data_IF_353063753255
#
_entry.id   IF_353063753255
#
_cell.length_a   1.000
_cell.length_b   1.000
_cell.length_c   1.000
_cell.angle_alpha   90.00
_cell.angle_beta   90.00
_cell.angle_gamma   90.00
#
_symmetry.space_group_name_H-M   'P 1'
#
loop_
_entity.id
_entity.type
_entity.pdbx_description
1 polymer ?
#
# COMPACT_ATOMS: atom_id res chain seq x y z
N UNK A 1 -40.41 -9.91 13.57
CA UNK A 1 -38.96 -8.76 14.03
C UNK A 1 -37.93 -8.92 13.79
N UNK A 2 -37.45 -8.59 13.34
CA UNK A 2 -35.87 -8.02 12.36
C UNK A 2 -35.19 -7.38 13.37
N UNK A 3 -34.27 -8.06 13.79
CA UNK A 3 -33.00 -7.43 14.98
C UNK A 3 -31.85 -7.51 14.25
N UNK A 4 -31.43 -6.50 13.60
CA UNK A 4 -30.05 -5.58 13.35
C UNK A 4 -28.80 -6.48 14.20
N UNK A 5 -28.23 -6.39 12.97
CA UNK A 5 -26.66 -6.14 12.77
C UNK A 5 -25.60 -6.07 13.96
N UNK A 6 -24.67 -7.47 14.13
CA UNK A 6 -23.31 -6.83 15.05
C UNK A 6 -23.00 -6.82 13.66
N UNK A 7 -21.84 -5.86 12.95
CA UNK A 7 -21.00 -6.01 12.15
C UNK A 7 -20.00 -5.74 13.20
N UNK A 8 -18.74 -6.98 13.40
CA UNK A 8 -17.83 -6.78 14.33
C UNK A 8 -17.00 -5.90 13.95
N UNK A 9 -16.82 -5.10 15.19
CA UNK A 9 -15.56 -4.29 15.34
C UNK A 9 -14.59 -4.58 15.00
N UNK A 10 -13.87 -4.06 13.85
CA UNK A 10 -12.85 -3.80 13.90
C UNK A 10 -11.48 -3.91 14.77
N UNK A 11 -11.28 -5.01 15.66
CA UNK A 11 -9.84 -5.35 16.22
C UNK A 11 -8.58 -4.49 16.05
N UNK A 12 -8.08 -3.14 16.66
CA UNK A 12 -6.67 -2.97 16.46
C UNK A 12 -6.24 -4.46 16.79
N UNK A 13 -5.64 -4.78 15.23
CA UNK A 13 -4.69 -5.22 15.44
C UNK A 13 -2.70 -5.21 15.45
N UNK A 14 -2.58 -5.68 17.07
CA UNK A 14 -1.37 -5.29 17.54
C UNK A 14 -0.70 -6.05 16.96
N UNK A 15 -0.43 -5.99 15.83
CA UNK A 15 0.62 -6.63 15.08
C UNK A 15 1.35 -5.77 13.88
N UNK A 16 2.75 -6.30 13.05
CA UNK A 16 3.25 -5.04 12.07
C UNK A 16 2.24 -5.16 11.23
N UNK A 17 2.14 -3.75 10.53
CA UNK A 17 1.34 -3.40 9.46
C UNK A 17 0.93 -5.04 8.43
N UNK A 18 -0.02 -4.36 7.62
CA UNK A 18 -0.20 -5.56 6.82
C UNK A 18 0.49 -5.22 5.31
N UNK A 19 1.29 -6.11 4.94
CA UNK A 19 1.96 -6.03 3.46
C UNK A 19 1.19 -7.53 2.64
N UNK A 20 1.14 -6.66 1.27
CA UNK A 20 0.36 -7.14 0.46
C UNK A 20 1.77 -7.39 -0.67
N UNK A 21 1.47 -8.72 -1.06
CA UNK A 21 2.43 -9.41 -2.21
C UNK A 21 1.44 -9.40 -3.37
N UNK A 22 1.94 -8.41 -4.96
CA UNK A 22 1.15 -8.58 -5.77
C UNK A 22 1.74 -8.82 -7.07
N UNK A 23 1.17 -9.96 -7.80
CA UNK A 23 2.43 -10.64 -8.57
C UNK A 23 1.65 -10.34 -9.65
N UNK A 24 0.46 -9.75 -9.77
CA UNK A 24 -0.59 -9.88 -10.95
C UNK A 24 -0.73 -8.54 -11.37
N UNK A 25 -0.31 -7.66 -12.69
CA UNK A 25 -0.81 -6.71 -13.48
C UNK A 25 -2.20 -6.07 -13.31
N UNK A 26 -2.99 -7.06 -13.57
CA UNK A 26 -4.63 -6.93 -13.21
C UNK A 26 -5.15 -6.94 -11.73
N UNK A 27 -4.14 -6.73 -10.82
CA UNK A 27 -4.71 -6.48 -9.25
C UNK A 27 -4.23 -5.37 -8.64
N UNK A 28 -3.97 -4.65 -9.79
CA UNK A 28 -3.59 -2.98 -8.82
C UNK A 28 -4.22 -2.75 -10.47
N UNK A 29 -4.06 -1.03 -10.05
CA UNK A 29 -4.14 0.02 -11.26
C UNK A 29 -3.32 0.99 -10.56
N UNK A 30 -2.05 1.82 -12.06
CA UNK A 30 -1.07 2.32 -11.92
C UNK A 30 -1.75 4.07 -11.79
N UNK A 31 -1.53 5.03 -11.09
CA UNK A 31 -2.34 5.96 -11.02
C UNK A 31 -1.29 6.96 -10.50
N UNK A 32 -1.54 8.29 -10.25
CA UNK A 32 -1.20 9.28 -9.62
C UNK A 32 -2.01 10.36 -8.80
N UNK A 33 -1.13 10.66 -7.47
CA UNK A 33 -1.99 10.94 -5.86
C UNK A 33 -1.61 12.11 -5.51
N UNK A 34 -1.97 12.78 -5.06
CA UNK A 34 -1.56 14.11 -4.31
C UNK A 34 -1.58 13.86 -3.18
N UNK A 35 -0.44 13.70 -2.16
CA UNK A 35 -0.52 13.34 -1.07
C UNK A 35 0.10 15.06 -0.07
N UNK A 36 -0.64 15.00 1.32
CA UNK A 36 -0.63 16.25 1.50
C UNK A 36 0.54 16.79 1.65
N UNK A 37 1.87 15.79 2.56
CA UNK A 37 3.35 15.97 2.19
C UNK A 37 4.03 16.76 1.16
N UNK A 38 3.31 16.31 0.09
CA UNK A 38 4.31 16.89 -1.17
C UNK A 38 3.90 17.73 -2.24
N UNK A 39 4.23 18.70 -2.68
CA UNK A 39 3.44 19.72 -3.81
C UNK A 39 3.24 19.61 -5.15
N UNK A 40 3.79 18.24 -5.79
CA UNK A 40 3.81 17.79 -6.52
C UNK A 40 2.95 16.46 -6.25
N UNK A 41 2.16 15.70 -7.81
CA UNK A 41 1.60 14.56 -7.50
C UNK A 41 2.38 13.42 -7.78
N UNK A 42 2.75 12.14 -7.04
CA UNK A 42 3.46 11.26 -6.89
C UNK A 42 2.91 9.85 -7.97
N UNK A 43 3.56 9.20 -8.51
CA UNK A 43 3.47 7.86 -8.52
C UNK A 43 2.91 7.20 -7.64
N UNK A 44 1.60 6.42 -8.18
CA UNK A 44 1.03 5.34 -7.25
C UNK A 44 0.08 4.10 -7.78
N UNK A 45 0.11 3.30 -6.68
CA UNK A 45 -0.81 2.10 -7.05
C UNK A 45 -2.32 2.22 -6.46
N UNK A 46 -3.03 2.20 -7.40
CA UNK A 46 -4.54 1.83 -6.23
C UNK A 46 -4.90 -0.09 -6.34
N UNK A 47 -4.75 -0.31 -4.84
CA UNK A 47 -5.22 -1.52 -4.63
C UNK A 47 -6.35 -1.82 -3.53
N UNK A 48 -6.90 -2.47 -4.10
CA UNK A 48 -8.50 -2.59 -2.83
C UNK A 48 -8.88 -1.49 -2.73
N UNK A 49 -9.44 -0.07 -3.42
CA UNK A 49 -9.52 1.27 -3.42
C UNK A 49 -8.57 2.21 -2.30
N UNK A 50 -7.20 1.52 -2.22
CA UNK A 50 -6.66 1.93 -1.19
C UNK A 50 -5.79 2.94 -2.34
N UNK A 51 -4.84 3.54 -1.90
CA UNK A 51 -3.28 4.40 -2.61
C UNK A 51 -2.10 3.99 -2.17
N UNK A 52 -1.54 3.76 -3.08
CA UNK A 52 0.41 3.40 -2.11
C UNK A 52 1.07 4.24 -3.06
N UNK A 53 1.66 5.10 -2.29
CA UNK A 53 2.79 5.64 -2.93
C UNK A 53 4.04 4.84 -3.61
N UNK A 54 4.34 5.51 -4.59
CA UNK A 54 6.18 4.75 -4.77
C UNK A 54 6.97 5.23 -3.67
N UNK A 55 7.41 3.74 -2.84
CA UNK A 55 8.36 4.23 -2.40
C UNK A 55 10.32 3.53 -3.08
N UNK A 56 10.02 2.83 -3.07
CA UNK A 56 11.49 2.25 -3.67
C UNK A 56 11.94 1.08 -4.62
N UNK A 57 12.45 0.83 -5.79
CA UNK A 57 12.31 -0.29 -6.76
C UNK A 57 13.48 -1.12 -5.92
N UNK A 58 13.31 -2.07 -5.62
CA UNK A 58 14.90 -3.12 -5.20
C UNK A 58 15.10 -4.26 -5.99
N UNK A 59 15.96 -5.38 -5.99
CA UNK A 59 16.19 -6.07 -7.07
C UNK A 59 16.18 -7.84 -6.14
N UNK A 60 16.44 -7.57 -5.17
CA UNK A 60 16.76 -8.87 -3.70
C UNK A 60 15.72 -9.16 -3.88
N UNK A 61 14.82 -10.09 -3.07
CA UNK A 61 14.10 -10.08 -2.54
C UNK A 61 13.96 -10.07 -0.91
N UNK A 62 15.18 -10.76 -0.49
CA UNK A 62 15.31 -10.46 0.80
C UNK A 62 15.23 -9.11 2.16
N UNK A 63 15.98 -8.10 0.78
CA UNK A 63 16.20 -7.04 1.14
C UNK A 63 15.21 -6.31 1.35
N UNK A 64 14.30 -6.42 -0.04
CA UNK A 64 12.84 -6.28 -0.46
C UNK A 64 11.77 -6.43 1.50
N UNK A 65 11.95 -7.55 1.63
CA UNK A 65 11.32 -8.34 2.95
C UNK A 65 11.68 -7.55 3.95
N UNK A 66 13.09 -7.49 4.22
CA UNK A 66 13.66 -6.19 5.17
C UNK A 66 13.32 -4.89 5.38
N UNK A 67 12.85 -4.09 4.09
CA UNK A 67 12.89 -2.84 4.12
C UNK A 67 11.30 -3.06 4.61
N UNK A 68 10.23 -3.96 4.33
CA UNK A 68 8.44 -3.81 4.77
C UNK A 68 8.90 -4.48 6.31
N UNK A 69 8.98 -4.80 6.61
CA UNK A 69 9.30 -5.72 7.79
C UNK A 69 9.43 -4.35 8.63
N UNK A 70 10.49 -3.14 8.18
CA UNK A 70 10.86 -2.54 9.11
C UNK A 70 9.58 -0.96 9.19
N UNK A 71 9.19 -0.70 7.73
CA UNK A 71 7.90 0.01 7.66
C UNK A 71 6.72 -0.71 8.83
N UNK A 72 6.87 -2.14 8.25
CA UNK A 72 5.55 -2.33 8.95
C UNK A 72 5.68 -2.15 10.86
N UNK A 73 7.15 -2.04 11.61
CA UNK A 73 6.98 -1.61 12.63
C UNK A 73 6.42 0.14 12.34
N UNK A 74 6.51 0.30 12.03
CA UNK A 74 6.32 2.18 11.80
C UNK A 74 4.84 1.99 11.82
N UNK A 75 3.89 1.62 11.48
CA UNK A 75 3.05 1.27 11.43
C UNK A 75 2.48 1.32 9.92
N UNK A 76 3.11 1.44 8.97
CA UNK A 76 2.43 1.89 7.57
C UNK A 76 2.50 0.55 6.91
N UNK A 77 1.48 0.41 6.12
CA UNK A 77 1.05 -0.54 5.13
C UNK A 77 1.64 -0.16 3.95
N UNK A 78 1.95 -1.65 3.38
CA UNK A 78 2.60 -1.77 2.00
C UNK A 78 2.00 -2.73 1.48
N UNK A 79 2.83 -2.55 -0.01
CA UNK A 79 1.85 -3.39 -0.77
C UNK A 79 3.60 -3.95 -1.73
N UNK A 80 4.06 -4.78 -2.20
CA UNK A 80 5.24 -4.97 -2.96
C UNK A 80 4.38 -5.47 -4.38
N UNK A 81 5.11 -4.91 -5.36
CA UNK A 81 4.67 -5.43 -6.35
C UNK A 81 6.12 -6.63 -7.31
N UNK A 82 5.95 -6.84 -8.58
CA UNK A 82 6.89 -7.51 -9.44
C UNK A 82 6.59 -6.30 -10.17
N UNK A 83 8.43 -6.55 -10.38
CA UNK A 83 8.89 -5.45 -12.02
C UNK A 83 9.50 -6.72 -12.63
N UNK A 84 10.27 -6.37 -13.81
CA UNK A 84 11.09 -7.44 -14.48
C UNK A 84 12.04 -7.29 -13.89
N UNK A 85 13.04 -6.27 -13.22
CA UNK A 85 13.50 -6.17 -12.71
C UNK A 85 14.29 -6.38 -11.23
N UNK A 86 12.77 -6.73 -10.70
CA UNK A 86 13.02 -7.19 -9.18
C UNK A 86 11.60 -6.79 -8.51
N UNK A 87 11.65 -6.24 -7.58
CA UNK A 87 10.48 -5.50 -6.65
C UNK A 87 10.48 -4.19 -6.67
N UNK A 88 9.22 -3.84 -6.54
CA UNK A 88 8.69 -2.19 -6.34
C UNK A 88 8.07 -2.45 -5.14
N UNK A 89 8.01 -1.26 -4.05
CA UNK A 89 7.80 -1.28 -2.53
C UNK A 89 6.66 0.05 -2.45
N UNK A 90 5.72 -0.31 -2.28
CA UNK A 90 4.57 1.07 -2.07
C UNK A 90 4.28 1.28 -0.65
N UNK A 91 3.81 2.07 0.03
CA UNK A 91 3.56 2.75 0.87
C UNK A 91 2.40 3.39 0.59
N UNK A 92 1.23 3.14 2.05
CA UNK A 92 -0.01 3.58 2.05
C UNK A 92 0.11 4.59 2.08
N UNK A 93 -1.12 5.77 1.98
CA UNK A 93 -1.72 7.08 1.81
C UNK A 93 -2.52 7.14 2.55
N UNK A 94 -2.78 7.07 3.52
CA UNK A 94 -4.46 7.78 3.89
C UNK A 94 -4.83 8.77 3.29
N UNK A 95 -4.42 9.68 3.34
CA UNK A 95 -4.86 11.01 3.15
C UNK A 95 -4.46 11.58 1.42
N UNK A 96 -4.08 10.23 0.76
CA UNK A 96 -3.54 10.79 -0.89
C UNK A 96 -5.19 10.85 -1.28
N UNK A 97 -5.58 11.86 -2.25
CA UNK A 97 -6.06 11.93 -3.53
C UNK A 97 -5.75 11.83 -4.54
N UNK A 98 -6.24 10.96 -5.34
CA UNK A 98 -6.55 10.97 -6.64
C UNK A 98 -6.06 11.90 -7.81
N UNK A 99 -4.97 12.26 -8.11
CA UNK A 99 -4.49 13.33 -9.31
C UNK A 99 -5.14 12.88 -10.21
N UNK A 100 -6.43 13.88 -10.91
CA UNK A 100 -7.14 13.12 -12.32
C UNK A 100 -5.71 14.66 -12.65
N UNK A 101 -5.16 14.47 -13.97
CA UNK A 101 -4.84 15.47 -14.88
C UNK A 101 -5.63 16.35 -15.73
#
# INVERSE_FOLDING_TARGET
MFSTVESDSTTPVTGPAPTKIIQSQNQYRTCRIKVPDLEQPVPAVCVDQEYYSFFKAVENAEKTLEIVAKLGKVGDSTVITKTPKGYAIWVQEPNAQLHRS
#
